data_IF_539937804850
#
_entry.id   IF_539937804850
#
_cell.length_a   1.000
_cell.length_b   1.000
_cell.length_c   1.000
_cell.angle_alpha   90.00
_cell.angle_beta   90.00
_cell.angle_gamma   90.00
#
_symmetry.space_group_name_H-M   'P 1'
#
loop_
_entity.id
_entity.type
_entity.pdbx_description
1 polymer ?
#
# COMPACT_ATOMS: atom_id res chain seq x y z
N UNK A 1 -3.38 -13.26 -18.88
CA UNK A 1 -2.80 -12.15 -18.49
C UNK A 1 -3.70 -11.41 -17.23
N UNK A 2 -5.05 -11.28 -17.64
CA UNK A 2 -5.90 -10.23 -16.60
C UNK A 2 -5.76 -11.32 -15.25
N UNK A 3 -5.92 -12.42 -14.90
CA UNK A 3 -5.68 -13.39 -13.84
C UNK A 3 -4.77 -13.16 -13.29
N UNK A 4 -3.52 -12.82 -13.49
CA UNK A 4 -2.44 -12.95 -12.61
C UNK A 4 -2.42 -11.14 -12.28
N UNK A 5 -2.93 -10.48 -12.86
CA UNK A 5 -2.66 -9.07 -12.53
C UNK A 5 -3.73 -8.65 -11.46
N UNK A 6 -5.07 -9.27 -11.44
CA UNK A 6 -5.71 -9.63 -10.43
C UNK A 6 -5.71 -10.12 -8.78
N UNK A 7 -4.41 -11.60 -9.46
CA UNK A 7 -4.22 -11.83 -7.89
C UNK A 7 -3.44 -10.94 -7.92
N UNK A 8 -1.77 -10.05 -8.42
CA UNK A 8 -1.31 -9.45 -7.50
C UNK A 8 -1.48 -8.65 -6.84
N UNK A 9 -2.85 -7.75 -7.35
CA UNK A 9 -3.37 -6.68 -7.18
C UNK A 9 -3.77 -7.09 -5.46
N UNK A 10 -4.54 -8.10 -5.41
CA UNK A 10 -4.81 -8.23 -4.23
C UNK A 10 -3.90 -8.47 -3.31
N UNK A 11 -2.91 -9.36 -4.00
CA UNK A 11 -1.83 -10.05 -2.56
C UNK A 11 -1.26 -8.32 -2.38
N UNK A 12 -1.08 -7.24 -3.35
CA UNK A 12 -0.74 -6.22 -2.53
C UNK A 12 -1.73 -5.19 -2.35
N UNK A 13 -3.17 -5.69 -1.87
CA UNK A 13 -3.84 -4.96 -0.97
C UNK A 13 -3.32 -5.45 0.49
N UNK A 14 -3.66 -7.00 0.67
CA UNK A 14 -3.67 -7.94 1.92
C UNK A 14 -2.24 -7.60 2.47
N UNK A 15 -1.46 -8.67 1.66
CA UNK A 15 -0.15 -8.49 2.00
C UNK A 15 1.04 -7.19 2.11
N UNK A 16 0.61 -6.14 0.97
CA UNK A 16 1.67 -5.59 1.15
C UNK A 16 2.78 -5.94 0.19
N UNK A 17 2.97 -7.21 -0.28
CA UNK A 17 3.75 -7.43 -1.25
C UNK A 17 3.60 -8.34 -2.42
N UNK A 18 4.04 -8.36 -3.87
CA UNK A 18 3.78 -9.50 -4.92
C UNK A 18 4.94 -10.02 -5.14
N UNK A 19 4.35 -11.07 -6.08
CA UNK A 19 6.00 -11.53 -6.77
C UNK A 19 5.59 -11.50 -8.28
N UNK A 20 6.09 -10.52 -8.87
CA UNK A 20 6.00 -10.77 -10.60
C UNK A 20 7.34 -11.07 -11.35
N UNK A 21 7.31 -11.89 -12.15
CA UNK A 21 8.36 -12.59 -12.72
C UNK A 21 10.07 -13.11 -11.67
N UNK A 22 9.32 -13.51 -10.83
CA UNK A 22 10.16 -14.19 -10.01
C UNK A 22 11.07 -13.22 -8.98
N UNK A 23 10.26 -12.01 -9.13
CA UNK A 23 11.15 -10.43 -8.19
C UNK A 23 10.07 -10.12 -7.40
N UNK A 24 10.82 -9.81 -6.31
CA UNK A 24 9.80 -9.36 -4.82
C UNK A 24 8.91 -7.82 -5.02
N UNK A 25 8.02 -7.35 -5.00
CA UNK A 25 7.96 -5.62 -5.41
C UNK A 25 6.86 -6.15 -3.99
N UNK A 26 7.05 -4.50 -3.33
CA UNK A 26 6.08 -3.94 -2.57
C UNK A 26 5.59 -2.37 -2.81
N UNK A 27 4.70 -2.16 -1.59
CA UNK A 27 3.86 -0.87 -1.53
C UNK A 27 4.70 -0.12 -0.86
N UNK A 28 5.16 1.46 -1.72
CA UNK A 28 6.18 2.14 -1.39
C UNK A 28 5.37 2.58 0.37
N UNK A 29 6.29 3.02 1.52
CA UNK A 29 6.34 3.19 2.62
C UNK A 29 5.24 4.79 2.65
N UNK A 30 5.22 5.51 1.99
CA UNK A 30 4.32 6.60 2.21
C UNK A 30 2.75 6.03 2.08
N UNK A 31 2.29 4.85 2.03
CA UNK A 31 1.12 4.38 2.46
C UNK A 31 1.03 3.67 3.22
N UNK A 32 1.57 3.89 4.18
CA UNK A 32 1.92 2.91 5.57
C UNK A 32 1.06 3.59 6.41
N UNK A 33 1.11 5.31 6.57
CA UNK A 33 0.00 5.67 6.98
C UNK A 33 -1.31 5.75 6.74
N UNK A 34 -1.87 5.86 5.67
CA UNK A 34 -3.03 5.21 4.73
C UNK A 34 -3.67 4.03 4.98
N UNK A 35 -2.98 3.03 4.45
CA UNK A 35 -3.16 1.81 5.15
C UNK A 35 -3.60 1.39 6.78
N UNK A 36 -2.72 2.22 7.91
CA UNK A 36 -2.58 2.02 9.03
C UNK A 36 -4.37 2.55 9.56
N UNK A 37 -4.37 3.98 9.00
CA UNK A 37 -5.99 4.43 9.13
C UNK A 37 -7.30 3.41 8.82
N UNK A 38 -6.98 3.00 7.25
CA UNK A 38 -7.94 1.59 6.92
C UNK A 38 -7.92 0.91 8.12
N UNK A 39 -6.89 0.29 8.42
CA UNK A 39 -6.92 -0.77 9.36
C UNK A 39 -6.94 -0.85 10.72
N UNK A 40 -7.06 0.84 11.06
CA UNK A 40 -7.69 1.22 12.34
C UNK A 40 -9.44 1.45 12.24
N UNK A 41 -10.02 1.60 10.96
CA UNK A 41 -11.42 1.40 10.63
C UNK A 41 -12.07 -0.11 11.11
N UNK A 42 -11.54 -0.82 10.32
CA UNK A 42 -11.61 -2.31 10.42
C UNK A 42 -11.54 -3.03 11.36
N UNK A 43 -10.58 -2.44 12.57
CA UNK A 43 -10.32 -3.53 13.74
C UNK A 43 -11.11 -2.66 15.07
N UNK A 44 -10.67 -1.42 15.72
CA UNK A 44 -11.30 -0.52 16.18
C UNK A 44 -12.49 -0.15 16.38
N UNK A 45 -13.37 -0.52 15.64
CA UNK A 45 -14.68 -0.22 15.59
C UNK A 45 -15.24 1.70 14.62
N UNK A 46 -13.61 1.89 14.31
CA UNK A 46 -14.01 3.08 13.29
C UNK A 46 -15.20 2.71 12.64
N UNK A 47 -15.82 1.93 12.37
CA UNK A 47 -17.14 1.42 11.49
C UNK A 47 -18.22 2.37 12.31
N UNK A 48 -18.35 2.46 13.44
CA UNK A 48 -19.47 3.30 13.64
C UNK A 48 -18.92 4.97 13.51
N UNK A 49 -18.14 5.57 14.09
CA UNK A 49 -17.40 6.25 13.65
C UNK A 49 -17.93 7.21 12.10
N UNK A 50 -17.30 5.95 11.34
CA UNK A 50 -17.64 6.36 9.37
C UNK A 50 -19.27 6.37 9.15
N UNK A 51 -19.59 5.28 10.27
CA UNK A 51 -21.54 5.44 10.09
C UNK A 51 -21.98 6.78 10.13
N UNK A 52 -21.50 7.26 11.63
CA UNK A 52 -21.94 8.51 11.82
C UNK A 52 -21.54 9.63 10.89
N UNK A 53 -20.61 9.61 10.67
CA UNK A 53 -20.01 10.69 9.48
C UNK A 53 -20.51 10.27 8.15
N UNK A 54 -20.68 9.89 7.60
CA UNK A 54 -21.63 9.21 6.50
C UNK A 54 -22.99 9.69 7.00
N UNK A 55 -24.05 9.23 7.64
CA UNK A 55 -25.23 10.23 8.25
C UNK A 55 -25.20 11.14 8.44
N UNK A 56 -24.74 12.43 8.97
CA UNK A 56 -24.45 13.55 9.13
C UNK A 56 -23.89 14.37 7.49
N UNK A 57 -23.05 13.80 7.07
CA UNK A 57 -22.79 13.91 5.40
C UNK A 57 -24.05 14.06 4.50
N UNK A 58 -25.05 13.04 4.48
CA UNK A 58 -26.35 13.06 3.80
C UNK A 58 -27.69 13.59 4.91
N UNK A 59 -27.20 14.14 5.88
CA UNK A 59 -28.00 15.09 6.30
C UNK A 59 -27.77 16.62 5.83
N UNK A 60 -26.50 16.66 5.35
CA UNK A 60 -26.44 17.62 4.71
C UNK A 60 -27.12 18.25 3.72
N UNK A 61 -27.08 16.84 3.00
CA UNK A 61 -27.76 17.43 1.60
C UNK A 61 -29.07 16.78 1.46
N UNK A 62 -29.37 16.71 2.62
CA UNK A 62 -30.86 16.47 2.73
C UNK A 62 -31.50 15.33 2.42
N UNK A 63 -30.85 14.52 2.23
CA UNK A 63 -30.38 12.73 1.26
C UNK A 63 -30.82 11.72 2.97
N UNK A 64 -32.35 11.39 3.16
CA UNK A 64 -32.54 10.29 4.11
C UNK A 64 -31.82 9.20 3.75
N UNK A 65 -30.77 8.43 3.84
CA UNK A 65 -30.26 7.33 3.96
C UNK A 65 -31.16 6.13 4.89
N UNK A 66 -31.29 5.27 4.36
CA UNK A 66 -32.02 4.15 5.08
C UNK A 66 -30.82 3.17 6.04
N UNK A 67 -30.83 2.64 7.32
CA UNK A 67 -29.68 1.94 7.92
C UNK A 67 -29.34 0.90 6.87
N UNK A 68 -29.74 0.10 6.52
CA UNK A 68 -28.97 -0.40 5.10
C UNK A 68 -28.11 -0.13 4.51
N UNK A 69 -28.17 1.10 4.00
CA UNK A 69 -27.23 1.45 3.24
C UNK A 69 -26.71 2.27 3.68
N UNK A 70 -26.47 3.36 4.57
CA UNK A 70 -25.45 3.40 5.75
C UNK A 70 -24.10 2.07 5.75
N UNK A 71 -24.75 1.29 6.13
CA UNK A 71 -24.39 -0.15 6.76
C UNK A 71 -23.56 -0.51 5.46
N UNK A 72 -24.30 -0.39 4.41
CA UNK A 72 -23.42 -1.19 2.71
C UNK A 72 -22.04 0.36 2.67
N UNK A 73 -22.86 1.69 2.80
CA UNK A 73 -21.56 2.31 2.40
C UNK A 73 -20.44 2.64 3.50
N UNK A 74 -20.77 2.12 5.01
CA UNK A 74 -19.54 2.09 6.19
C UNK A 74 -18.53 1.01 5.95
N UNK A 75 -19.27 -0.31 4.69
CA UNK A 75 -18.28 -1.42 4.21
C UNK A 75 -17.84 -1.08 2.70
N UNK A 76 -18.54 -0.22 1.83
CA UNK A 76 -17.82 -0.08 0.79
C UNK A 76 -16.55 0.93 0.59
N UNK A 77 -16.70 1.91 1.53
CA UNK A 77 -16.08 3.04 1.17
C UNK A 77 -14.29 2.69 1.71
N UNK A 78 -14.50 2.28 2.49
CA UNK A 78 -12.76 1.54 3.29
C UNK A 78 -12.77 0.54 1.98
N UNK A 79 -13.46 -0.49 1.35
CA UNK A 79 -12.61 -1.45 0.45
C UNK A 79 -12.33 -0.44 -0.85
N UNK A 80 -12.94 0.41 -1.36
CA UNK A 80 -12.67 1.20 -2.47
C UNK A 80 -11.38 2.04 -2.04
N UNK A 81 -11.70 2.60 -0.85
CA UNK A 81 -10.22 3.12 -0.46
C UNK A 81 -8.89 2.57 -0.45
N UNK A 82 -9.31 1.60 0.21
CA UNK A 82 -7.83 0.50 -0.44
C UNK A 82 -7.33 -0.10 -1.41
N UNK A 83 -8.75 -0.05 -2.51
CA UNK A 83 -8.25 -0.12 -3.67
C UNK A 83 -7.79 0.87 -4.64
N UNK A 84 -8.14 2.14 -4.16
CA UNK A 84 -7.67 3.05 -5.16
C UNK A 84 -6.21 3.38 -4.38
N UNK A 85 -6.13 3.40 -3.16
CA UNK A 85 -4.56 3.51 -2.72
C UNK A 85 -3.19 2.31 -3.49
N UNK A 86 -3.92 1.14 -3.67
CA UNK A 86 -2.84 0.14 -4.44
C UNK A 86 -3.00 0.42 -5.94
N UNK A 87 -4.19 0.79 -6.59
CA UNK A 87 -3.92 0.88 -7.77
C UNK A 87 -2.80 2.11 -8.39
N UNK A 88 -3.26 3.60 -7.55
CA UNK A 88 -2.59 4.39 -7.83
C UNK A 88 -1.13 4.85 -7.53
N UNK A 89 -0.67 3.44 -6.63
CA UNK A 89 0.74 3.45 -5.71
C UNK A 89 1.58 2.85 -6.58
N UNK A 90 2.62 3.33 -6.91
CA UNK A 90 3.95 2.70 -7.95
C UNK A 90 4.40 1.34 -6.89
N UNK A 91 4.93 0.79 -7.33
CA UNK A 91 5.33 -0.42 -7.18
C UNK A 91 7.06 -0.58 -6.99
N UNK A 92 7.55 -0.47 -5.45
CA UNK A 92 8.99 -0.88 -5.33
C UNK A 92 9.55 -1.93 -5.39
N UNK A 93 10.72 -2.12 -5.98
CA UNK A 93 11.03 -3.58 -6.39
C UNK A 93 11.97 -3.74 -4.50
N UNK A 94 11.97 -4.68 -4.11
CA UNK A 94 12.59 -5.37 -3.05
C UNK A 94 13.80 -5.55 -3.27
N UNK A 95 15.57 -4.99 -2.83
CA UNK A 95 16.36 -5.53 -3.08
C UNK A 95 16.86 -6.65 -1.94
N UNK A 96 17.12 -7.88 -2.93
CA UNK A 96 17.35 -9.32 -1.97
C UNK A 96 18.68 -8.77 -0.96
N UNK A 97 18.74 -9.63 0.04
CA UNK A 97 20.25 -9.55 0.67
C UNK A 97 21.37 -9.61 -0.28
N UNK A 98 21.30 -10.76 -1.19
CA UNK A 98 22.13 -10.72 -1.86
C UNK A 98 22.68 -9.98 -2.34
N UNK A 99 21.09 -9.11 -3.40
CA UNK A 99 21.87 -8.01 -4.19
C UNK A 99 22.16 -6.51 -3.69
N UNK A 100 21.52 -6.86 -1.86
CA UNK A 100 22.47 -5.50 -1.34
C UNK A 100 23.26 -5.91 -0.95
N UNK A 101 23.91 -6.77 -0.41
CA UNK A 101 25.64 -7.12 -0.01
C UNK A 101 26.50 -6.83 -1.37
N UNK A 102 25.89 -7.65 -2.69
CA UNK A 102 26.78 -7.34 -3.59
C UNK A 102 26.92 -5.46 -4.06
N UNK A 103 26.13 -5.33 -3.80
CA UNK A 103 26.19 -3.63 -3.97
C UNK A 103 26.92 -3.04 -3.03
N UNK A 104 27.17 -3.38 -1.66
CA UNK A 104 27.60 -2.61 -1.09
C UNK A 104 29.25 -2.70 -1.02
N UNK A 105 29.55 -4.29 -1.73
CA UNK A 105 30.71 -5.25 -1.71
C UNK A 105 31.47 -4.09 -2.83
N UNK A 106 30.92 -3.84 -4.18
CA UNK A 106 31.00 -3.17 -5.15
C UNK A 106 31.11 -1.30 -5.19
N UNK A 107 30.57 -1.27 -4.07
CA UNK A 107 30.69 0.51 -3.82
C UNK A 107 32.10 0.63 -2.97
N UNK A 108 31.97 -0.34 -2.02
CA UNK A 108 33.43 -0.66 -1.37
C UNK A 108 35.05 -0.10 -2.43
N UNK A 109 34.55 -1.52 -3.74
CA UNK A 109 35.82 -1.74 -3.99
C UNK A 109 36.13 -0.80 -5.00
N UNK A 110 35.05 0.22 -5.49
CA UNK A 110 35.48 1.46 -6.08
C UNK A 110 35.81 2.40 -5.20
N UNK A 111 35.93 2.68 -4.21
CA UNK A 111 36.33 3.28 -3.30
C UNK A 111 37.49 3.17 -2.94
N UNK A 112 38.34 2.04 -3.06
CA UNK A 112 39.58 1.56 -2.64
C UNK A 112 40.32 1.93 -3.74
N UNK A 113 39.43 1.32 -5.02
CA UNK A 113 40.17 1.36 -6.43
C UNK A 113 40.30 3.39 -6.52
N UNK A 114 39.84 3.94 -6.61
CA UNK A 114 39.51 5.22 -6.63
C UNK A 114 41.03 6.29 -5.63
N UNK A 115 41.04 5.32 -4.33
CA UNK A 115 41.97 5.76 -3.41
C UNK A 115 43.27 5.65 -4.01
N UNK A 116 43.91 4.49 -4.82
CA UNK A 116 44.82 3.64 -4.94
C UNK A 116 45.26 4.81 -6.47
N UNK A 117 44.33 5.27 -6.96
CA UNK A 117 44.51 5.63 -7.98
C UNK A 117 44.82 7.21 -8.41
N UNK A 118 44.75 7.75 -7.28
CA UNK A 118 44.59 9.08 -6.62
C UNK A 118 46.22 9.05 -5.89
N UNK A 119 47.00 8.23 -5.71
CA UNK A 119 48.11 8.21 -5.17
C UNK A 119 49.23 7.49 -6.16
N UNK A 120 49.20 7.26 -7.00
CA UNK A 120 50.42 7.27 -8.33
C UNK A 120 49.70 7.79 -9.46
#
# INVERSE_FOLDING_TARGET
MIKKTFKNHFDLIFQNYTIIDNKEYRLPYYIYIPKTILNFIYLFGGFIILAALIGELFEIFNIKLSFSAIIFLTILIPILLNYLIVYFSPLVKVETIEEKQNKSFWKKYKEYKDKYKKNN
#
